data_IF_022251437929
#
_entry.id   IF_022251437929
#
_cell.length_a   1.000
_cell.length_b   1.000
_cell.length_c   1.000
_cell.angle_alpha   90.00
_cell.angle_beta   90.00
_cell.angle_gamma   90.00
#
_symmetry.space_group_name_H-M   'P 1'
#
loop_
_entity.id
_entity.type
_entity.pdbx_description
1 polymer ?
#
# COMPACT_ATOMS: atom_id res chain seq x y z
N UNK A 1 -46.90 -9.43 -11.40
CA UNK A 1 -46.29 -8.17 -11.53
C UNK A 1 -44.67 -8.59 -11.26
N UNK A 2 -44.38 -8.57 -12.66
CA UNK A 2 -42.69 -8.94 -12.90
C UNK A 2 -41.88 -7.63 -12.90
N UNK A 3 -40.94 -7.04 -12.11
CA UNK A 3 -40.18 -5.90 -12.39
C UNK A 3 -38.45 -6.78 -12.50
N UNK A 4 -37.82 -7.04 -13.34
CA UNK A 4 -36.94 -7.46 -13.64
C UNK A 4 -36.09 -6.20 -14.10
N UNK A 5 -35.01 -5.96 -13.42
CA UNK A 5 -34.41 -4.46 -13.16
C UNK A 5 -33.16 -4.57 -14.06
N UNK A 6 -32.67 -4.56 -15.04
CA UNK A 6 -31.23 -4.79 -15.73
C UNK A 6 -30.33 -3.70 -15.37
N UNK A 7 -29.26 -4.38 -14.76
CA UNK A 7 -27.71 -4.15 -14.15
C UNK A 7 -27.37 -2.76 -15.64
N UNK A 8 -27.35 -1.49 -14.91
CA UNK A 8 -26.06 -0.53 -15.35
C UNK A 8 -24.82 -1.08 -15.28
N UNK A 9 -24.07 -1.61 -16.53
CA UNK A 9 -22.90 -1.50 -16.90
C UNK A 9 -22.64 0.13 -17.54
N UNK A 10 -21.58 0.58 -16.75
CA UNK A 10 -20.93 1.83 -16.74
C UNK A 10 -19.73 1.57 -18.09
N UNK A 11 -20.07 1.88 -19.36
CA UNK A 11 -18.66 2.57 -20.29
C UNK A 11 -19.76 2.13 -21.66
N UNK A 12 -19.96 3.44 -22.56
CA UNK A 12 -20.02 3.86 -23.52
C UNK A 12 -20.32 5.61 -23.08
N UNK A 13 -19.00 6.09 -23.06
CA UNK A 13 -19.65 7.55 -23.96
C UNK A 13 -17.95 7.92 -24.40
N UNK A 14 -18.33 7.79 -25.92
CA UNK A 14 -17.53 9.00 -27.06
C UNK A 14 -17.81 8.13 -28.23
N UNK A 15 -18.83 8.65 -28.85
CA UNK A 15 -19.23 8.61 -30.52
C UNK A 15 -19.99 9.66 -30.50
N UNK A 16 -19.40 10.93 -31.06
CA UNK A 16 -20.39 12.11 -32.05
C UNK A 16 -20.09 12.36 -33.39
N UNK A 17 -20.59 12.11 -34.48
CA UNK A 17 -21.26 13.14 -35.48
C UNK A 17 -20.28 12.43 -36.75
N UNK A 18 -20.79 11.71 -37.89
CA UNK A 18 -20.52 11.78 -38.79
C UNK A 18 -21.17 12.68 -40.42
N UNK A 19 -21.15 12.62 -41.21
CA UNK A 19 -21.24 13.04 -42.75
C UNK A 19 -20.17 14.39 -42.82
N UNK A 20 -19.76 14.41 -44.37
CA UNK A 20 -20.73 13.85 -45.70
C UNK A 20 -19.76 14.68 -46.84
N UNK A 21 -19.94 13.81 -48.09
CA UNK A 21 -19.08 14.27 -49.37
C UNK A 21 -19.21 14.98 -50.12
N UNK A 22 -18.56 15.63 -51.28
CA UNK A 22 -18.12 15.84 -52.22
C UNK A 22 -17.81 17.18 -53.22
N UNK A 23 -17.74 16.61 -54.33
CA UNK A 23 -16.59 17.42 -55.03
C UNK A 23 -15.60 18.36 -55.53
N UNK A 24 -15.04 17.62 -56.30
CA UNK A 24 -14.04 18.62 -57.64
C UNK A 24 -12.74 18.49 -57.86
N UNK A 25 -11.79 18.38 -58.39
CA UNK A 25 -11.11 18.72 -59.35
C UNK A 25 -10.41 20.01 -59.78
N UNK A 26 -9.26 20.20 -59.47
CA UNK A 26 -8.19 20.81 -60.65
C UNK A 26 -7.23 21.20 -59.98
N UNK A 27 -5.75 20.83 -61.78
CA UNK A 27 -4.63 21.11 -61.31
C UNK A 27 -4.29 22.61 -61.25
N UNK A 28 -2.68 22.96 -60.23
CA UNK A 28 -1.23 22.92 -61.55
C UNK A 28 -0.18 23.56 -60.82
N UNK A 29 0.92 23.16 -61.05
CA UNK A 29 2.59 23.44 -60.90
C UNK A 29 3.09 24.35 -59.80
N UNK A 30 4.26 23.85 -58.57
CA UNK A 30 5.15 24.90 -59.05
C UNK A 30 6.21 24.00 -58.38
N UNK A 31 7.60 23.91 -59.55
CA UNK A 31 8.57 23.22 -58.76
C UNK A 31 9.41 24.24 -58.15
N UNK A 32 10.48 24.00 -57.09
CA UNK A 32 11.66 24.35 -57.15
C UNK A 32 12.84 24.17 -55.47
N UNK A 33 13.66 23.04 -55.77
CA UNK A 33 14.90 23.05 -55.24
C UNK A 33 15.29 23.09 -53.40
N UNK A 34 15.56 22.23 -53.14
CA UNK A 34 16.70 22.39 -52.01
C UNK A 34 17.24 23.46 -51.16
N UNK A 35 17.76 22.86 -50.13
CA UNK A 35 18.89 23.19 -49.50
C UNK A 35 19.48 22.70 -48.23
N UNK A 36 20.15 21.89 -47.81
CA UNK A 36 21.04 20.95 -46.77
C UNK A 36 20.76 22.52 -45.93
N UNK A 37 20.38 21.82 -44.46
CA UNK A 37 21.31 22.90 -43.18
C UNK A 37 21.31 21.84 -42.46
N UNK A 38 22.41 21.18 -41.98
CA UNK A 38 23.20 20.09 -40.65
C UNK A 38 23.37 21.69 -39.54
N UNK A 39 22.75 21.38 -38.68
CA UNK A 39 23.83 22.53 -37.28
C UNK A 39 23.41 21.39 -36.10
N UNK A 40 24.74 20.81 -36.08
CA UNK A 40 24.90 20.13 -34.64
C UNK A 40 25.25 21.13 -33.13
N UNK A 41 25.59 21.10 -32.45
CA UNK A 41 26.00 21.66 -30.88
C UNK A 41 25.52 22.99 -30.48
N UNK A 42 25.05 22.76 -28.58
CA UNK A 42 25.42 22.85 -28.14
C UNK A 42 24.69 22.56 -26.47
N UNK A 43 25.75 22.17 -25.39
CA UNK A 43 25.43 21.62 -24.67
C UNK A 43 25.30 22.45 -23.43
N UNK A 44 24.34 22.11 -22.51
CA UNK A 44 23.95 22.49 -21.08
C UNK A 44 23.49 21.13 -20.46
N UNK A 45 24.58 21.27 -19.31
CA UNK A 45 24.48 20.42 -18.30
C UNK A 45 23.53 21.09 -17.24
N UNK A 46 22.44 20.25 -17.14
CA UNK A 46 21.72 20.04 -15.83
C UNK A 46 22.73 19.68 -14.76
N UNK A 47 22.91 20.21 -13.92
CA UNK A 47 23.68 19.51 -12.88
C UNK A 47 22.79 18.23 -12.05
N UNK A 48 23.58 17.29 -11.99
CA UNK A 48 23.07 15.94 -11.32
C UNK A 48 23.45 16.20 -9.92
N UNK A 49 22.21 16.57 -9.20
CA UNK A 49 21.85 16.25 -7.48
C UNK A 49 22.22 14.95 -6.99
N UNK A 50 22.94 15.09 -6.61
CA UNK A 50 23.78 13.90 -5.98
C UNK A 50 22.78 12.98 -4.71
N UNK A 51 22.07 12.24 -5.57
CA UNK A 51 21.13 11.02 -4.75
C UNK A 51 22.37 10.35 -4.20
N UNK A 52 22.65 10.75 -2.47
CA UNK A 52 22.89 10.07 -1.64
C UNK A 52 22.27 8.56 -1.95
N UNK A 53 23.26 7.48 -2.17
CA UNK A 53 22.93 6.27 -2.41
C UNK A 53 22.70 5.86 -1.26
N UNK A 54 21.25 5.82 -0.63
CA UNK A 54 21.03 5.21 0.35
C UNK A 54 21.12 3.03 0.26
N UNK A 55 22.34 3.06 0.73
CA UNK A 55 22.72 1.69 1.25
C UNK A 55 22.03 0.67 0.50
N UNK A 56 22.29 0.07 -0.67
CA UNK A 56 20.99 -0.92 -1.04
C UNK A 56 21.08 -2.05 -0.02
N UNK A 57 19.85 -1.74 0.30
CA UNK A 57 19.71 -2.79 1.70
C UNK A 57 18.23 -3.45 0.92
N UNK A 58 18.11 -3.54 -1.00
CA UNK A 58 17.53 -4.36 -1.47
C UNK A 58 17.59 -5.35 -0.68
N UNK A 59 17.37 -6.17 0.13
CA UNK A 59 17.25 -7.59 0.67
C UNK A 59 15.60 -7.60 -0.44
N UNK A 60 16.49 -8.86 -1.84
CA UNK A 60 15.27 -8.91 -2.78
C UNK A 60 13.22 -8.76 -2.40
N UNK A 61 13.12 -7.70 -2.86
CA UNK A 61 11.99 -7.32 -2.67
C UNK A 61 10.96 -7.98 -3.99
N UNK A 62 9.86 -8.14 -3.73
CA UNK A 62 9.06 -9.01 -4.96
C UNK A 62 8.47 -7.80 -5.86
N UNK A 63 9.05 -6.79 -5.73
CA UNK A 63 8.29 -5.51 -6.38
C UNK A 63 9.92 -4.36 -6.23
N UNK A 64 10.03 -3.54 -7.38
CA UNK A 64 10.67 -2.12 -7.31
C UNK A 64 9.90 -0.85 -6.27
N UNK A 65 10.43 -0.39 -5.62
CA UNK A 65 9.85 0.87 -4.71
C UNK A 65 9.84 1.95 -5.61
N UNK A 66 8.35 2.49 -6.53
CA UNK A 66 8.76 3.31 -7.56
C UNK A 66 7.51 4.39 -6.68
N UNK A 67 6.89 4.43 -6.11
CA UNK A 67 5.81 5.05 -5.66
C UNK A 67 6.72 6.10 -4.67
N UNK A 68 6.14 7.22 -4.83
CA UNK A 68 7.12 8.34 -3.95
C UNK A 68 6.65 8.69 -2.33
N UNK A 69 5.25 7.81 -2.26
CA UNK A 69 4.74 7.64 -0.71
C UNK A 69 5.73 6.57 0.17
N UNK A 70 6.62 5.90 -0.51
CA UNK A 70 7.58 5.16 0.53
C UNK A 70 8.42 6.09 1.39
N UNK A 71 9.04 7.37 0.49
CA UNK A 71 9.52 8.30 1.68
C UNK A 71 8.54 9.04 2.89
N UNK A 72 7.24 9.52 2.73
CA UNK A 72 6.47 9.80 3.76
C UNK A 72 6.54 8.69 4.89
N UNK A 73 6.09 7.06 4.33
CA UNK A 73 5.91 5.89 5.14
C UNK A 73 7.06 5.75 5.83
N UNK A 74 8.14 5.25 5.27
CA UNK A 74 9.30 5.38 5.94
C UNK A 74 9.99 5.96 7.32
N UNK A 75 9.62 8.00 6.91
CA UNK A 75 9.51 8.78 7.69
C UNK A 75 8.82 8.46 8.82
N UNK A 76 7.81 7.73 9.26
CA UNK A 76 6.99 8.42 10.01
C UNK A 76 7.53 7.72 11.31
N UNK A 77 6.75 8.41 12.57
CA UNK A 77 7.68 8.47 13.90
C UNK A 77 7.80 7.28 14.31
N UNK A 78 6.74 6.08 13.94
CA UNK A 78 6.69 4.65 14.31
C UNK A 78 8.15 3.83 13.82
N UNK A 79 8.19 4.17 12.28
CA UNK A 79 9.44 3.46 12.19
C UNK A 79 10.49 3.89 12.50
N UNK A 80 10.47 5.33 12.77
CA UNK A 80 12.31 5.90 13.50
C UNK A 80 12.00 5.23 14.33
N UNK A 81 11.48 5.00 16.02
CA UNK A 81 11.07 4.36 16.90
C UNK A 81 11.41 3.09 17.05
N UNK A 82 10.79 1.86 16.48
CA UNK A 82 10.78 0.52 15.82
C UNK A 82 11.02 0.61 14.57
N UNK A 83 12.41 0.61 13.85
CA UNK A 83 12.68 -0.24 12.40
C UNK A 83 12.17 -1.03 12.02
N UNK A 84 11.64 -0.99 10.83
CA UNK A 84 10.98 -2.47 9.94
C UNK A 84 12.07 -2.92 8.91
N UNK A 85 11.94 -3.86 8.70
CA UNK A 85 12.82 -4.40 6.99
C UNK A 85 11.68 -5.61 6.57
N UNK A 86 10.15 -5.31 6.56
CA UNK A 86 9.72 -6.56 6.33
C UNK A 86 10.28 -6.68 4.64
N UNK A 87 10.41 -8.42 4.78
CA UNK A 87 10.62 -8.94 3.33
C UNK A 87 9.91 -9.06 2.50
N UNK A 88 8.42 -8.86 2.84
CA UNK A 88 7.31 -8.95 1.65
C UNK A 88 7.20 -10.30 0.44
N UNK A 89 8.18 -11.45 0.62
CA UNK A 89 7.77 -12.39 0.01
C UNK A 89 6.73 -12.95 -0.45
N UNK A 90 5.81 -13.20 0.23
CA UNK A 90 4.56 -13.51 -0.26
C UNK A 90 3.89 -12.82 -1.06
N UNK A 91 4.07 -11.39 -1.30
CA UNK A 91 3.45 -10.64 -2.64
C UNK A 91 3.95 -10.98 -3.70
N UNK A 92 4.92 -12.16 -3.71
CA UNK A 92 5.72 -12.83 -5.44
C UNK A 92 4.29 -13.42 -5.97
N UNK A 93 3.38 -13.66 -5.37
CA UNK A 93 1.76 -14.27 -5.68
C UNK A 93 1.11 -13.78 -5.99
N UNK A 94 1.12 -12.15 -5.63
CA UNK A 94 -0.39 -11.40 -6.25
C UNK A 94 0.04 -10.66 -7.57
N UNK A 95 -0.59 -9.91 -8.39
CA UNK A 95 -0.42 -9.21 -9.36
C UNK A 95 0.35 -8.41 -9.08
N UNK A 96 1.77 -7.98 -10.49
CA UNK A 96 2.76 -7.33 -10.31
C UNK A 96 2.96 -5.81 -10.09
N UNK A 97 1.26 -5.45 -10.76
CA UNK A 97 1.05 -4.14 -10.58
C UNK A 97 0.91 -3.58 -9.24
N UNK A 98 0.31 -4.76 -8.39
CA UNK A 98 -0.31 -4.34 -6.64
C UNK A 98 0.48 -4.56 -5.76
N UNK A 99 1.47 -5.42 -6.36
CA UNK A 99 2.42 -5.76 -5.36
C UNK A 99 2.90 -4.18 -3.96
N UNK A 100 3.62 -3.36 -5.13
CA UNK A 100 3.86 -2.56 -4.60
C UNK A 100 3.26 -1.53 -3.28
N UNK A 101 2.15 -1.53 -3.60
CA UNK A 101 0.36 -0.55 -3.30
C UNK A 101 0.37 -1.79 -2.06
N UNK A 102 0.59 -2.94 -2.10
CA UNK A 102 -0.28 -3.99 -1.33
C UNK A 102 0.73 -3.83 0.24
N UNK A 103 2.36 -3.71 -0.35
CA UNK A 103 3.38 -3.37 0.67
C UNK A 103 3.69 -2.16 1.80
N UNK A 104 2.92 -1.01 1.01
CA UNK A 104 2.66 -0.05 1.39
C UNK A 104 1.60 0.17 2.29
N UNK A 105 0.22 -0.68 2.10
CA UNK A 105 -0.60 -0.95 3.32
C UNK A 105 -0.48 -1.42 4.17
N UNK A 106 0.45 -2.54 3.65
CA UNK A 106 1.26 -3.20 5.51
C UNK A 106 1.38 -2.30 6.10
N UNK A 107 2.60 -1.63 5.51
CA UNK A 107 2.71 -0.78 6.37
C UNK A 107 2.20 0.54 7.08
N UNK A 108 1.61 0.73 6.62
CA UNK A 108 0.44 1.10 7.42
C UNK A 108 -0.58 1.13 8.29
N UNK A 109 -0.89 -0.68 7.71
CA UNK A 109 -1.60 -1.32 9.20
C UNK A 109 -0.66 -1.51 10.18
N UNK A 110 0.39 -1.93 10.05
CA UNK A 110 1.64 -1.97 11.33
C UNK A 110 1.41 -1.02 11.82
N UNK A 111 1.67 0.47 11.29
CA UNK A 111 1.47 1.27 12.22
C UNK A 111 0.46 1.89 13.08
N UNK A 112 -1.07 1.45 12.10
CA UNK A 112 -2.45 1.79 13.13
C UNK A 112 -2.86 1.05 13.95
N UNK A 113 -2.48 -0.52 13.89
CA UNK A 113 -2.16 -1.87 14.92
C UNK A 113 -1.23 -1.55 16.28
N UNK A 114 -0.10 -1.18 15.85
CA UNK A 114 0.54 -0.40 16.88
C UNK A 114 -0.43 0.51 17.99
N UNK A 115 -0.54 1.59 17.34
CA UNK A 115 -1.52 2.96 17.90
C UNK A 115 -2.85 1.81 18.61
N UNK A 116 -3.32 1.58 18.08
CA UNK A 116 -4.39 0.16 18.73
C UNK A 116 -4.06 -0.52 19.65
N UNK A 117 -3.06 -1.01 19.65
CA UNK A 117 -2.43 -1.61 20.73
C UNK A 117 -1.94 -0.99 21.54
N UNK A 118 -1.44 -0.33 21.50
CA UNK A 118 -0.79 0.94 22.70
C UNK A 118 -2.63 1.25 23.29
N UNK A 119 -3.43 1.73 23.05
CA UNK A 119 -4.78 2.38 23.32
C UNK A 119 -5.35 0.70 24.21
N UNK A 120 -5.08 -0.27 23.76
CA UNK A 120 -5.75 -1.53 24.40
C UNK A 120 -5.71 -1.51 25.83
N UNK A 121 -6.92 -1.81 26.26
CA UNK A 121 -6.67 -2.02 28.01
C UNK A 121 -7.43 -3.61 27.81
N UNK A 122 -7.57 -4.50 29.51
CA UNK A 122 -7.26 -5.09 29.79
C UNK A 122 -9.20 -5.91 29.94
N UNK A 123 -9.90 -5.07 29.88
CA UNK A 123 -11.25 -4.56 30.04
C UNK A 123 -11.86 -5.00 28.95
N UNK A 124 -11.07 -4.65 27.69
CA UNK A 124 -11.33 -4.76 26.49
C UNK A 124 -12.15 -5.88 26.08
N UNK A 125 -13.15 -6.42 24.84
CA UNK A 125 -13.76 -7.68 24.71
C UNK A 125 -12.11 -8.96 23.86
N UNK A 126 -12.61 -9.78 24.40
CA UNK A 126 -11.62 -10.69 23.97
C UNK A 126 -11.24 -10.60 22.37
N UNK A 127 -12.94 -10.82 21.81
CA UNK A 127 -12.55 -10.92 20.54
C UNK A 127 -11.61 -9.75 19.49
N UNK A 128 -11.22 -8.46 20.47
CA UNK A 128 -10.50 -7.20 20.10
C UNK A 128 -9.35 -7.79 19.96
N UNK A 129 -8.68 -8.84 20.95
CA UNK A 129 -6.91 -8.66 21.12
C UNK A 129 -7.13 -9.99 20.23
N UNK A 130 -8.24 -11.22 20.03
CA UNK A 130 -7.89 -12.30 18.64
C UNK A 130 -7.80 -11.62 16.92
N UNK A 131 -8.59 -10.36 17.17
CA UNK A 131 -8.41 -9.93 15.62
C UNK A 131 -7.36 -8.82 15.85
N UNK A 132 -6.50 -8.37 16.73
CA UNK A 132 -5.30 -8.04 16.67
C UNK A 132 -4.12 -9.25 16.46
N UNK A 133 -4.13 -9.87 17.22
CA UNK A 133 -3.31 -11.23 17.17
C UNK A 133 -3.42 -11.55 15.55
N UNK A 134 -4.29 -12.19 15.44
CA UNK A 134 -4.61 -12.31 14.13
C UNK A 134 -3.97 -11.63 12.88
N UNK A 135 -3.98 -10.13 12.51
CA UNK A 135 -3.44 -9.11 11.89
C UNK A 135 -2.13 -8.75 12.17
N UNK A 136 -1.75 -9.54 13.67
CA UNK A 136 0.29 -9.37 13.39
C UNK A 136 0.63 -10.43 12.81
N UNK A 137 -0.04 -11.76 13.04
CA UNK A 137 0.02 -12.71 12.64
C UNK A 137 0.43 -13.08 10.82
N UNK A 138 -0.73 -12.02 10.30
CA UNK A 138 -0.43 -11.65 8.59
C UNK A 138 0.37 -11.10 8.21
N UNK A 139 0.76 -9.99 9.04
CA UNK A 139 2.15 -8.79 9.16
C UNK A 139 3.54 -9.78 8.89
N UNK A 140 3.56 -10.55 10.41
CA UNK A 140 4.67 -11.36 10.72
C UNK A 140 4.80 -12.56 9.36
N UNK A 141 3.94 -13.04 8.73
CA UNK A 141 4.34 -13.66 7.32
C UNK A 141 5.00 -12.67 6.22
N UNK A 142 4.74 -11.21 6.15
CA UNK A 142 5.17 -10.59 5.26
C UNK A 142 6.89 -10.03 6.10
N UNK A 143 7.02 -10.67 7.05
CA UNK A 143 8.38 -10.17 7.82
C UNK A 143 8.69 -8.99 8.17
N UNK A 144 6.93 -8.37 9.07
CA UNK A 144 7.09 -7.92 10.55
C UNK A 144 7.63 -7.78 11.25
N UNK A 145 8.28 -7.42 12.05
CA UNK A 145 8.80 -7.50 13.98
C UNK A 145 7.53 -7.29 14.16
N UNK A 146 6.44 -8.32 15.13
CA UNK A 146 5.40 -8.21 15.49
C UNK A 146 5.50 -8.33 16.99
N UNK A 147 6.54 -8.61 17.62
CA UNK A 147 6.95 -9.56 18.74
C UNK A 147 6.33 -8.60 19.81
N UNK A 148 7.09 -7.58 20.06
CA UNK A 148 6.52 -6.48 21.02
C UNK A 148 4.81 -6.52 21.20
N UNK A 149 4.59 -5.93 20.06
CA UNK A 149 3.19 -5.70 20.23
C UNK A 149 1.97 -7.18 20.64
N UNK A 150 2.79 -8.19 19.95
CA UNK A 150 2.22 -9.59 20.65
C UNK A 150 2.23 -9.82 21.97
N UNK A 151 3.58 -9.48 22.66
CA UNK A 151 3.70 -9.99 24.10
C UNK A 151 2.69 -8.95 25.21
N UNK A 152 2.74 -7.56 24.43
CA UNK A 152 1.25 -6.82 25.10
C UNK A 152 -0.24 -7.51 25.50
N UNK A 153 -0.19 -8.02 24.14
CA UNK A 153 -1.57 -8.40 23.74
C UNK A 153 -1.51 -9.84 24.93
N UNK A 154 -0.59 -10.24 25.24
CA UNK A 154 -0.73 -11.62 25.77
C UNK A 154 -0.84 -11.34 27.37
N UNK A 155 0.35 -10.56 27.75
CA UNK A 155 0.01 -9.58 29.14
C UNK A 155 -1.15 -9.35 29.51
N UNK A 156 -1.78 -8.78 28.72
CA UNK A 156 -3.07 -7.99 29.02
C UNK A 156 -4.24 -9.34 28.97
N UNK A 157 -3.85 -10.13 27.51
CA UNK A 157 -5.12 -11.28 28.38
C UNK A 157 -4.80 -11.97 29.75
N UNK A 158 -3.76 -12.63 30.12
CA UNK A 158 -3.13 -12.92 30.91
C UNK A 158 -3.65 -12.26 32.47
N UNK A 159 -3.69 -10.64 32.48
CA UNK A 159 -4.30 -9.85 33.48
C UNK A 159 -5.89 -10.24 33.54
N UNK A 160 -6.35 -10.13 32.26
CA UNK A 160 -8.31 -10.52 32.29
C UNK A 160 -8.28 -12.07 32.92
N UNK A 161 -7.61 -13.05 32.88
CA UNK A 161 -7.92 -13.92 32.93
C UNK A 161 -7.67 -14.42 34.52
N UNK A 162 -6.71 -13.57 34.61
CA UNK A 162 -6.24 -13.68 36.69
C UNK A 162 -7.50 -13.29 37.09
N UNK A 163 -8.12 -11.81 36.52
CA UNK A 163 -9.12 -11.13 37.05
C UNK A 163 -10.61 -12.27 37.35
N UNK A 164 -10.62 -12.70 36.22
CA UNK A 164 -11.70 -13.94 36.13
C UNK A 164 -11.90 -14.75 37.47
N UNK A 165 -10.29 -15.14 37.64
CA UNK A 165 -10.18 -16.51 38.36
C UNK A 165 -10.54 -15.95 40.16
N UNK A 166 -10.05 -15.08 39.72
CA UNK A 166 -9.91 -14.35 41.46
C UNK A 166 -11.57 -13.99 41.78
N UNK A 167 -12.33 -13.57 40.90
CA UNK A 167 -13.74 -13.18 40.85
C UNK A 167 -14.29 -14.36 41.52
N UNK A 168 -14.40 -15.47 40.79
CA UNK A 168 -14.71 -17.04 41.10
C UNK A 168 -14.73 -17.43 42.15
N UNK A 169 -13.58 -17.07 42.66
CA UNK A 169 -13.07 -17.72 43.72
C UNK A 169 -13.79 -17.23 44.97
N UNK A 170 -14.21 -15.46 44.95
CA UNK A 170 -14.14 -14.71 45.45
C UNK A 170 -16.50 -15.10 45.98
N UNK A 171 -17.41 -15.19 44.45
CA UNK A 171 -18.26 -16.15 44.30
C UNK A 171 -18.18 -17.54 44.85
N UNK A 172 -17.38 -18.19 45.23
CA UNK A 172 -17.32 -19.42 45.54
C UNK A 172 -17.55 -19.37 47.31
N UNK A 173 -16.63 -19.01 47.70
CA UNK A 173 -16.30 -18.13 49.08
C UNK A 173 -17.30 -18.00 49.63
N UNK A 174 -18.60 -16.87 49.12
CA UNK A 174 -19.72 -16.71 49.76
C UNK A 174 -20.86 -17.42 50.01
N UNK A 175 -20.46 -18.79 49.28
CA UNK A 175 -21.62 -19.53 49.25
C UNK A 175 -21.04 -21.15 50.59
#
# INVERSE_FOLDING_TARGET
TQEKTPKRTLLQMLDQNGMGNDSTHENEDSEYNSRKRKREQTVNSLASVEENKANDTTKDLPFEKKLRIWKTVESMEVFKAVPQTPHFRPLAETQEDSREMSAVGMMFTYSALLEEVKGLQHLDPIITFKGHTESFAVLEKHGFDVKAPQTRIQKLLSLKDMQAKKMEELIGAEK
#
